data_IF_731607582493
#
_entry.id   IF_731607582493
#
_cell.length_a   1.000
_cell.length_b   1.000
_cell.length_c   1.000
_cell.angle_alpha   90.00
_cell.angle_beta   90.00
_cell.angle_gamma   90.00
#
_symmetry.space_group_name_H-M   'P 1'
#
loop_
_entity.id
_entity.type
_entity.pdbx_description
1 polymer ?
#
# COMPACT_ATOMS: atom_id res chain seq x y z
N UNK A 1 16.53 19.30 33.17
CA UNK A 1 16.52 20.00 32.11
C UNK A 1 17.10 19.23 31.09
N UNK A 2 17.45 17.63 31.69
CA UNK A 2 17.99 16.70 30.70
C UNK A 2 16.88 15.79 29.73
N UNK A 3 16.05 15.81 30.33
CA UNK A 3 14.70 14.89 29.35
C UNK A 3 13.96 15.66 28.30
N UNK A 4 13.70 17.16 28.17
CA UNK A 4 13.38 17.81 26.97
C UNK A 4 14.67 17.57 25.86
N UNK A 5 15.98 18.06 26.18
CA UNK A 5 16.57 17.95 24.97
C UNK A 5 16.62 16.24 24.75
N UNK A 6 16.61 15.56 25.42
CA UNK A 6 16.36 13.74 25.16
C UNK A 6 15.26 13.90 24.26
N UNK A 7 14.08 14.06 24.18
CA UNK A 7 12.46 14.01 23.36
C UNK A 7 12.93 14.89 22.42
N UNK A 8 13.19 15.96 22.17
CA UNK A 8 13.59 16.93 20.76
C UNK A 8 14.40 16.08 20.48
N UNK A 9 15.58 15.72 20.52
CA UNK A 9 16.37 14.71 19.95
C UNK A 9 15.76 13.28 19.43
N UNK A 10 14.96 12.38 20.07
CA UNK A 10 14.12 11.38 19.85
C UNK A 10 13.12 12.09 18.86
N UNK A 11 12.26 13.36 18.78
CA UNK A 11 11.63 13.91 17.60
C UNK A 11 12.42 13.97 16.36
N UNK A 12 13.14 14.57 16.95
CA UNK A 12 14.63 15.01 15.57
C UNK A 12 14.64 13.54 15.09
N UNK A 13 15.25 12.79 15.28
CA UNK A 13 15.54 11.78 14.93
C UNK A 13 14.41 10.98 14.41
N UNK A 14 13.22 10.79 14.33
CA UNK A 14 12.18 9.90 13.82
C UNK A 14 11.53 11.08 12.76
N UNK A 15 11.99 12.02 12.20
CA UNK A 15 12.19 12.45 10.55
C UNK A 15 12.31 11.56 9.61
N UNK A 16 11.60 10.98 9.03
CA UNK A 16 11.92 10.34 7.80
C UNK A 16 12.13 10.93 6.52
N UNK A 17 12.98 11.68 6.35
CA UNK A 17 13.21 12.53 5.34
C UNK A 17 14.23 11.25 4.82
N UNK A 18 13.41 10.37 4.02
CA UNK A 18 14.12 9.33 3.03
C UNK A 18 14.07 10.36 1.61
N UNK A 19 14.65 11.05 1.33
CA UNK A 19 15.27 12.20 0.06
C UNK A 19 15.43 10.83 -0.97
N UNK A 20 14.38 9.75 -1.64
CA UNK A 20 14.67 9.49 -2.90
C UNK A 20 14.98 10.43 -3.76
N UNK A 21 16.35 10.17 -4.50
CA UNK A 21 16.54 11.29 -5.66
C UNK A 21 15.58 10.30 -6.48
N UNK A 22 14.41 10.69 -7.13
CA UNK A 22 14.02 10.51 -8.34
C UNK A 22 12.31 11.62 -8.29
N UNK A 23 13.38 12.37 -8.38
CA UNK A 23 12.55 13.62 -8.93
C UNK A 23 12.42 13.45 -10.86
N UNK A 24 11.86 12.52 -11.49
CA UNK A 24 11.39 13.04 -12.62
C UNK A 24 9.80 13.36 -12.72
N UNK A 25 9.31 13.73 -12.64
CA UNK A 25 8.30 15.22 -13.06
C UNK A 25 7.85 13.99 -14.38
N UNK A 26 6.62 14.01 -14.79
CA UNK A 26 5.51 13.67 -15.66
C UNK A 26 5.24 12.51 -15.71
N UNK A 27 3.64 12.25 -15.50
CA UNK A 27 2.70 11.83 -16.55
C UNK A 27 2.95 10.53 -16.68
N UNK A 28 1.37 9.88 -16.32
CA UNK A 28 0.91 8.42 -16.64
C UNK A 28 2.02 7.49 -16.77
N UNK A 29 1.20 6.24 -15.73
CA UNK A 29 1.83 5.15 -16.32
C UNK A 29 2.82 4.39 -16.29
N UNK A 30 2.93 3.55 -15.33
CA UNK A 30 3.93 1.86 -15.09
C UNK A 30 3.28 0.94 -14.48
N UNK A 31 2.80 -0.02 -14.86
CA UNK A 31 2.39 -1.42 -14.65
C UNK A 31 3.67 -1.34 -14.33
N UNK A 32 4.32 -1.91 -13.63
CA UNK A 32 5.72 -2.87 -13.59
C UNK A 32 5.10 -4.21 -13.26
N UNK A 33 4.53 -5.46 -14.03
CA UNK A 33 4.77 -6.30 -13.70
C UNK A 33 6.34 -6.94 -13.43
N UNK A 34 6.88 -7.13 -12.54
CA UNK A 34 7.66 -7.44 -11.99
C UNK A 34 7.66 -9.22 -12.43
N UNK A 35 8.21 -9.80 -13.44
CA UNK A 35 8.02 -11.12 -13.97
C UNK A 35 8.84 -11.74 -12.65
N UNK A 36 8.23 -12.76 -11.59
CA UNK A 36 8.02 -13.84 -10.97
C UNK A 36 7.06 -14.68 -10.59
N UNK A 37 6.66 -14.84 -11.07
CA UNK A 37 4.51 -15.95 -10.47
C UNK A 37 4.50 -14.87 -9.41
N UNK A 38 4.34 -13.76 -9.12
CA UNK A 38 4.05 -12.95 -8.42
C UNK A 38 2.69 -12.71 -8.63
N UNK A 39 1.73 -12.87 -7.34
CA UNK A 39 -0.15 -12.58 -7.68
C UNK A 39 -0.01 -11.16 -8.25
N UNK A 40 -0.63 -11.00 -8.88
CA UNK A 40 -0.99 -9.88 -10.01
C UNK A 40 -1.58 -8.48 -8.99
N UNK A 41 -0.21 -7.27 -8.72
CA UNK A 41 -1.05 -6.40 -7.47
C UNK A 41 -1.13 -5.28 -8.57
N UNK A 42 -1.77 -3.94 -7.44
CA UNK A 42 -1.00 -2.48 -8.20
C UNK A 42 -0.96 -1.78 -7.03
N UNK A 43 -0.69 -0.64 -7.61
CA UNK A 43 -0.06 -0.06 -6.42
C UNK A 43 -1.08 1.35 -6.56
N UNK A 44 -1.72 1.98 -5.40
CA UNK A 44 -2.26 3.10 -5.01
C UNK A 44 -2.13 3.90 -4.00
N UNK A 45 -1.75 4.84 -4.27
CA UNK A 45 -1.66 6.24 -3.48
C UNK A 45 -3.37 6.35 -1.96
N UNK A 46 -3.04 6.14 -0.90
CA UNK A 46 -4.70 6.17 0.10
C UNK A 46 -4.87 7.80 -0.28
N UNK A 47 -6.39 7.86 -0.31
CA UNK A 47 -7.12 8.80 -0.06
C UNK A 47 -7.78 8.80 1.09
N UNK A 48 -8.19 10.33 1.74
CA UNK A 48 -8.98 10.16 2.96
C UNK A 48 -10.20 9.41 2.65
N UNK A 49 -10.27 8.46 3.58
CA UNK A 49 -11.54 7.65 3.84
C UNK A 49 -11.81 6.85 3.29
N UNK A 50 -10.46 6.12 2.67
CA UNK A 50 -10.36 4.84 1.99
C UNK A 50 -9.89 3.83 2.65
N UNK A 51 -10.39 2.60 2.79
CA UNK A 51 -9.48 1.47 3.17
C UNK A 51 -9.40 0.33 2.49
N UNK A 52 -8.24 -0.77 3.24
CA UNK A 52 -8.17 -1.71 2.74
C UNK A 52 -9.00 -2.33 1.63
N UNK A 53 -10.30 -2.57 1.83
CA UNK A 53 -11.39 -3.09 1.57
C UNK A 53 -12.20 -2.44 0.49
N UNK A 54 -12.16 -0.78 0.82
CA UNK A 54 -12.85 0.00 -0.29
C UNK A 54 -12.47 0.11 -1.63
N UNK A 55 -10.92 0.33 -1.60
CA UNK A 55 -9.90 0.03 -2.27
C UNK A 55 -9.98 -1.29 -3.48
N UNK A 56 -10.44 -2.43 -2.62
CA UNK A 56 -10.26 -3.65 -3.48
C UNK A 56 -11.73 -4.08 -4.02
N UNK A 57 -12.61 -3.77 -3.16
CA UNK A 57 -13.93 -3.12 -3.94
C UNK A 57 -14.19 -2.50 -5.17
N UNK A 58 -13.46 -1.20 -5.30
CA UNK A 58 -13.09 -0.44 -6.57
C UNK A 58 -12.47 -1.00 -7.65
N UNK A 59 -11.44 -1.77 -7.61
CA UNK A 59 -10.89 -2.76 -8.50
C UNK A 59 -11.54 -3.83 -8.68
N UNK A 60 -12.26 -4.13 -7.98
CA UNK A 60 -13.29 -5.35 -8.32
C UNK A 60 -14.26 -5.60 -9.17
N UNK A 61 -15.37 -3.74 -8.73
CA UNK A 61 -16.33 -4.02 -9.34
C UNK A 61 -17.25 -4.43 -7.92
N UNK A 62 -17.28 -4.90 -7.27
CA UNK A 62 -17.92 -5.14 -5.88
C UNK A 62 -17.83 -6.93 -5.94
N UNK A 63 -17.46 -7.63 -6.96
CA UNK A 63 -16.86 -8.56 -6.80
C UNK A 63 -15.94 -9.28 -6.85
N UNK A 64 -15.50 -9.67 -5.57
CA UNK A 64 -14.34 -10.31 -4.70
C UNK A 64 -14.91 -11.53 -4.75
N UNK A 65 -14.17 -12.61 -5.42
CA UNK A 65 -14.25 -13.82 -5.18
C UNK A 65 -13.90 -14.61 -4.50
N UNK A 66 -13.12 -13.79 -2.64
CA UNK A 66 -11.98 -13.95 -1.61
C UNK A 66 -12.89 -13.67 -0.09
N UNK A 67 -12.51 -14.11 0.59
CA UNK A 67 -12.52 -13.93 1.87
C UNK A 67 -12.02 -12.36 2.28
N UNK A 68 -12.75 -11.79 3.24
CA UNK A 68 -12.08 -10.50 3.91
C UNK A 68 -10.73 -10.68 4.69
N UNK A 69 -10.62 -11.80 5.43
CA UNK A 69 -9.51 -12.66 5.50
C UNK A 69 -8.42 -12.64 5.05
N UNK A 70 -8.78 -13.44 3.43
CA UNK A 70 -7.75 -12.98 2.57
C UNK A 70 -7.48 -12.69 1.82
N UNK A 71 -7.81 -11.04 1.71
CA UNK A 71 -7.75 -9.78 1.52
C UNK A 71 -6.56 -9.04 2.24
N UNK A 72 -7.03 -9.10 3.91
CA UNK A 72 -6.09 -8.67 4.43
C UNK A 72 -4.85 -9.52 4.84
N UNK A 73 -4.67 -10.85 4.30
CA UNK A 73 -3.36 -11.19 4.04
C UNK A 73 -2.82 -11.26 3.26
N UNK A 74 -3.18 -11.33 1.75
CA UNK A 74 -2.70 -10.60 0.68
C UNK A 74 -2.07 -9.48 0.83
N UNK A 75 -2.79 -8.50 1.22
CA UNK A 75 -2.13 -7.12 1.75
C UNK A 75 -1.14 -6.82 2.43
N UNK A 76 -1.37 -7.64 3.66
CA UNK A 76 0.30 -7.69 4.22
C UNK A 76 1.04 -7.91 3.61
N UNK A 77 1.05 -9.31 3.03
CA UNK A 77 2.19 -10.17 2.21
C UNK A 77 2.53 -9.28 1.09
N UNK A 78 1.50 -7.83 0.72
CA UNK A 78 2.46 -7.40 -0.40
C UNK A 78 2.94 -6.03 0.14
N UNK A 79 2.51 -6.04 1.53
CA UNK A 79 3.49 -5.00 2.52
C UNK A 79 4.07 -5.35 3.70
N UNK A 80 5.16 -5.82 3.75
CA UNK A 80 5.59 -6.76 4.80
C UNK A 80 5.88 -5.40 5.39
N UNK A 81 5.66 -5.46 6.78
CA UNK A 81 5.62 -4.77 7.98
C UNK A 81 4.17 -3.78 8.31
N UNK A 82 3.39 -3.88 7.61
CA UNK A 82 2.36 -2.53 7.41
C UNK A 82 0.69 -3.49 7.56
N UNK A 83 -0.10 -3.41 8.67
CA UNK A 83 -0.92 -3.60 8.66
C UNK A 83 -2.60 -3.10 8.08
N UNK A 84 -2.98 -3.94 7.52
CA UNK A 84 -4.65 -3.31 6.22
C UNK A 84 -5.42 -2.54 7.28
N UNK A 85 -5.65 -2.66 8.74
CA UNK A 85 -6.08 -1.56 9.38
C UNK A 85 -5.93 -0.43 9.85
N UNK A 86 -3.86 -0.52 9.50
CA UNK A 86 -3.13 0.99 9.70
C UNK A 86 -2.47 1.86 8.30
N UNK A 87 -3.30 1.67 7.79
CA UNK A 87 -2.70 2.51 5.99
C UNK A 87 -3.12 3.83 6.68
N UNK A 88 -1.99 4.56 5.68
CA UNK A 88 -2.05 6.24 5.87
C UNK A 88 -2.44 6.76 4.58
N UNK A 89 -2.99 7.69 4.51
CA UNK A 89 -3.45 8.73 3.97
C UNK A 89 -2.01 9.41 3.06
N UNK A 90 -2.03 9.14 1.71
CA UNK A 90 -1.18 9.95 1.05
C UNK A 90 0.31 9.06 1.10
N UNK A 91 -0.03 7.83 1.62
CA UNK A 91 1.21 6.67 1.26
C UNK A 91 1.05 5.59 0.08
N UNK A 92 1.46 5.23 -0.57
CA UNK A 92 1.41 4.45 -1.95
C UNK A 92 1.47 2.79 -0.80
N UNK A 93 0.60 1.99 -1.44
CA UNK A 93 0.77 0.36 -1.04
C UNK A 93 0.22 -0.43 -2.25
N UNK A 94 0.74 -1.64 -1.91
CA UNK A 94 0.44 -2.66 -3.07
C UNK A 94 -0.99 -3.37 -2.41
N UNK A 95 -1.81 -3.34 -3.31
CA UNK A 95 -2.95 -4.27 -3.51
C UNK A 95 -3.01 -5.57 -4.17
N UNK A 96 -3.90 -6.98 -3.55
CA UNK A 96 -3.62 -7.88 -4.89
C UNK A 96 -4.87 -7.32 -5.25
N UNK A 97 -4.43 -8.31 -6.90
CA UNK A 97 -5.69 -7.92 -7.94
C UNK A 97 -6.44 -9.36 -8.07
N UNK A 98 -7.19 -9.92 -7.96
CA UNK A 98 -8.22 -11.19 -8.01
C UNK A 98 -8.68 -11.02 -9.60
N UNK A 99 -8.06 -11.86 -10.54
CA UNK A 99 -8.70 -12.02 -11.62
C UNK A 99 -9.55 -13.12 -11.33
N UNK A 100 -11.44 -13.19 -12.06
CA UNK A 100 -11.94 -14.76 -12.30
C UNK A 100 -11.62 -15.38 -13.15
N UNK A 101 -10.84 -16.53 -12.92
CA UNK A 101 -10.79 -17.21 -14.06
C UNK A 101 -11.77 -17.36 -14.45
N UNK A 102 -12.04 -16.77 -15.53
CA UNK A 102 -13.19 -17.34 -16.82
C UNK A 102 -12.35 -19.11 -16.96
N UNK A 103 -13.11 -19.47 -16.88
CA UNK A 103 -12.96 -21.18 -17.12
C UNK A 103 -13.93 -20.90 -18.62
N UNK A 104 -12.78 -20.73 -19.52
CA UNK A 104 -13.41 -21.10 -21.12
C UNK A 104 -13.82 -22.50 -21.46
#
# INVERSE_FOLDING_TARGET
>A
MLFLIYIVYFDMNNGTIAINPSLTEGENKAIEVSSAKASPYIEKKIRQGETVLSIIEQLHKEQIPVSIEQITTDFERLNPKEKAESIKVGKTYKFPLYKKEVAS
#
